data_IF_989652585346
#
_entry.id   IF_989652585346
#
_cell.length_a   1.000
_cell.length_b   1.000
_cell.length_c   1.000
_cell.angle_alpha   90.00
_cell.angle_beta   90.00
_cell.angle_gamma   90.00
#
_symmetry.space_group_name_H-M   'P 1'
#
loop_
_entity.id
_entity.type
_entity.pdbx_description
1 polymer ?
#
# COMPACT_ATOMS: atom_id res chain seq x y z
N UNK A 1 39.77 -29.19 -6.79
CA UNK A 1 39.37 -28.55 -7.53
C UNK A 1 38.12 -27.95 -7.04
N UNK A 2 38.25 -26.81 -6.33
CA UNK A 2 37.46 -26.22 -5.18
C UNK A 2 36.40 -25.01 -6.20
N UNK A 3 34.82 -25.31 -6.11
CA UNK A 3 34.33 -24.18 -7.25
C UNK A 3 33.98 -23.32 -6.07
N UNK A 4 34.01 -22.01 -6.80
CA UNK A 4 33.57 -20.67 -5.89
C UNK A 4 32.31 -20.37 -5.75
N UNK A 5 31.81 -20.42 -4.78
CA UNK A 5 30.77 -19.16 -4.36
C UNK A 5 29.65 -19.23 -5.21
N UNK A 6 28.44 -20.31 -4.70
CA UNK A 6 26.78 -19.60 -4.94
C UNK A 6 27.06 -19.03 -3.50
N UNK A 7 27.29 -17.72 -3.57
CA UNK A 7 26.62 -17.00 -2.91
C UNK A 7 25.00 -16.49 -3.20
N UNK A 8 24.14 -16.82 -1.90
CA UNK A 8 22.64 -16.80 -2.31
C UNK A 8 22.09 -15.13 -2.52
N UNK A 9 21.67 -15.30 -4.03
CA UNK A 9 21.51 -14.31 -3.92
C UNK A 9 20.44 -13.61 -3.65
N UNK A 10 20.20 -12.79 -2.39
CA UNK A 10 19.28 -12.13 -1.78
C UNK A 10 18.16 -11.39 -2.77
N UNK A 11 17.11 -12.21 -2.83
CA UNK A 11 15.88 -12.13 -3.85
C UNK A 11 15.94 -10.64 -3.67
N UNK A 12 16.03 -9.38 -4.65
CA UNK A 12 15.42 -7.80 -4.58
C UNK A 12 13.87 -7.71 -4.03
N UNK A 13 13.84 -6.99 -2.92
CA UNK A 13 12.59 -6.76 -2.15
C UNK A 13 11.36 -6.58 -3.15
N UNK A 14 10.37 -8.00 -3.27
CA UNK A 14 9.28 -7.37 -4.08
C UNK A 14 8.50 -5.89 -3.87
N UNK A 15 7.99 -5.44 -4.94
CA UNK A 15 7.36 -4.43 -5.43
C UNK A 15 6.22 -4.38 -5.63
N UNK A 16 5.38 -4.21 -4.63
CA UNK A 16 3.62 -3.97 -4.80
C UNK A 16 3.74 -2.51 -6.42
N UNK A 17 2.48 -2.30 -6.79
CA UNK A 17 1.91 -0.97 -7.57
C UNK A 17 0.97 -0.72 -6.49
N UNK A 18 0.74 0.16 -6.05
CA UNK A 18 -0.50 0.59 -5.44
C UNK A 18 -1.22 2.08 -5.63
N UNK A 19 -2.37 1.87 -6.20
CA UNK A 19 -3.03 3.27 -6.61
C UNK A 19 -3.64 3.64 -5.45
N UNK A 20 -3.96 4.84 -4.86
CA UNK A 20 -4.63 5.89 -4.12
C UNK A 20 -5.66 6.28 -5.09
N UNK A 21 -6.67 6.60 -4.53
CA UNK A 21 -8.05 6.95 -4.55
C UNK A 21 -8.64 7.99 -3.42
N UNK A 22 -9.19 9.20 -4.15
CA UNK A 22 -9.45 10.03 -2.81
C UNK A 22 -11.01 9.91 -2.99
N UNK A 23 -12.31 9.20 -2.38
CA UNK A 23 -13.61 9.28 -2.08
C UNK A 23 -13.83 10.22 -1.37
N UNK A 24 -15.32 10.58 -1.62
CA UNK A 24 -15.73 12.14 -0.61
C UNK A 24 -15.57 13.06 -1.11
N UNK A 25 -14.80 13.79 0.08
CA UNK A 25 -14.57 15.44 0.57
C UNK A 25 -12.72 15.31 0.24
N UNK A 26 -12.03 13.63 0.22
CA UNK A 26 -11.08 14.15 0.29
C UNK A 26 -10.05 14.53 -0.74
N UNK A 27 -9.10 14.87 -0.18
CA UNK A 27 -8.31 16.15 -1.02
C UNK A 27 -7.37 14.92 -2.01
N UNK A 28 -7.77 15.15 -3.76
CA UNK A 28 -7.15 14.39 -4.69
C UNK A 28 -5.87 14.76 -4.81
N UNK A 29 -5.08 13.20 -4.76
CA UNK A 29 -3.48 13.43 -4.78
C UNK A 29 -2.56 13.68 -6.28
N UNK A 30 -1.88 14.49 -6.45
CA UNK A 30 -1.37 14.74 -7.92
C UNK A 30 -0.88 13.62 -8.35
N UNK A 31 0.05 12.58 -7.84
CA UNK A 31 0.51 11.56 -8.42
C UNK A 31 -0.24 10.50 -7.55
N UNK A 32 -1.04 9.74 -7.85
CA UNK A 32 -1.63 9.02 -7.05
C UNK A 32 -1.05 6.98 -7.30
N UNK A 33 -0.22 6.98 -8.37
CA UNK A 33 0.45 5.62 -8.50
C UNK A 33 1.91 5.71 -7.70
N UNK A 34 1.79 4.30 -6.77
CA UNK A 34 3.42 4.62 -5.91
C UNK A 34 3.80 2.77 -6.27
N UNK A 35 5.17 2.77 -6.19
CA UNK A 35 5.67 1.11 -6.29
C UNK A 35 6.24 1.58 -4.64
N UNK A 36 5.76 0.26 -3.66
CA UNK A 36 5.78 0.22 -2.74
C UNK A 36 6.52 -1.29 -2.36
N UNK A 37 8.12 -1.35 -1.47
CA UNK A 37 8.47 -2.82 -1.04
C UNK A 37 6.89 -3.71 -0.49
N UNK A 38 7.04 -4.54 -0.89
CA UNK A 38 5.66 -5.33 -0.37
C UNK A 38 6.15 -6.12 1.13
N UNK A 39 7.26 -5.80 1.98
CA UNK A 39 7.80 -6.60 3.12
C UNK A 39 7.17 -5.20 3.96
N UNK A 40 6.88 -3.80 3.86
CA UNK A 40 6.92 -2.56 3.96
C UNK A 40 4.98 -3.16 5.03
N UNK A 41 4.53 -2.79 6.07
CA UNK A 41 3.40 -2.63 6.46
C UNK A 41 2.30 -1.39 6.34
N UNK A 42 1.25 -2.01 6.10
CA UNK A 42 0.36 -0.79 5.72
C UNK A 42 0.41 0.94 6.65
N UNK A 43 0.89 0.44 7.93
CA UNK A 43 0.97 1.53 8.93
C UNK A 43 1.56 2.24 7.64
N UNK A 44 2.88 2.39 7.49
CA UNK A 44 3.65 3.39 6.35
C UNK A 44 2.80 4.05 5.28
N UNK A 45 1.79 3.50 4.63
CA UNK A 45 0.98 3.89 3.81
C UNK A 45 -0.28 5.21 4.50
N UNK A 46 -0.36 4.24 5.21
CA UNK A 46 -1.06 5.57 7.07
C UNK A 46 -0.78 6.77 6.40
N UNK A 47 0.98 6.33 7.00
CA UNK A 47 1.67 7.86 7.87
C UNK A 47 2.36 8.32 6.05
N UNK A 48 1.59 8.05 5.24
CA UNK A 48 2.86 8.37 3.99
C UNK A 48 1.17 9.37 3.59
N UNK A 49 0.09 8.75 3.58
CA UNK A 49 -1.11 9.96 2.96
C UNK A 49 -1.58 11.15 3.93
N UNK A 50 -1.04 10.63 5.66
CA UNK A 50 -1.53 11.28 6.34
C UNK A 50 -0.47 12.46 6.29
N UNK A 51 0.90 12.35 5.91
CA UNK A 51 1.69 13.05 5.60
C UNK A 51 1.51 14.13 4.08
N UNK A 52 1.14 13.27 3.42
CA UNK A 52 0.88 13.89 2.32
C UNK A 52 -0.12 14.93 1.59
N UNK A 53 -1.01 14.58 2.40
CA UNK A 53 -2.37 15.10 2.56
C UNK A 53 -2.82 16.18 3.78
N UNK A 54 -1.84 16.43 4.58
CA UNK A 54 -0.97 17.53 5.79
C UNK A 54 -2.73 17.22 6.53
N UNK A 55 -2.84 15.88 6.79
CA UNK A 55 -4.27 15.08 7.69
C UNK A 55 -3.96 14.18 8.38
N UNK A 56 -4.21 14.50 10.17
CA UNK A 56 -4.25 13.52 11.27
C UNK A 56 -4.80 12.75 11.17
N UNK A 57 -6.27 12.95 10.61
CA UNK A 57 -7.07 11.57 10.56
C UNK A 57 -7.65 11.34 9.11
N UNK A 58 -7.75 10.16 8.98
CA UNK A 58 -7.71 9.87 7.27
C UNK A 58 -8.08 8.26 7.56
N UNK A 59 -9.44 7.76 6.75
CA UNK A 59 -9.64 6.09 6.78
C UNK A 59 -9.19 5.81 5.30
N UNK A 60 -8.49 4.99 5.61
CA UNK A 60 -8.10 4.27 4.29
C UNK A 60 -9.14 2.65 4.39
N UNK A 61 -9.08 2.33 2.78
CA UNK A 61 -9.82 1.30 2.38
C UNK A 61 -9.33 0.52 1.16
N UNK A 62 -9.01 -1.43 1.85
CA UNK A 62 -8.76 -1.88 0.28
C UNK A 62 -9.72 -1.95 -0.24
N UNK A 63 -9.55 -1.73 -1.94
CA UNK A 63 -11.51 -2.17 -2.68
C UNK A 63 -12.44 -1.40 -2.41
N UNK A 64 -12.47 -0.66 -1.58
CA UNK A 64 -13.73 0.10 -1.34
C UNK A 64 -14.63 -1.03 -0.52
N UNK A 65 -14.25 -1.83 0.30
CA UNK A 65 -14.85 -2.62 1.40
C UNK A 65 -14.68 -2.68 2.83
N UNK A 66 -13.20 -2.51 2.92
CA UNK A 66 -12.41 -2.43 4.67
C UNK A 66 -11.59 -2.12 4.54
N UNK A 67 -10.94 -1.65 5.62
CA UNK A 67 -9.89 -1.23 6.57
C UNK A 67 -9.15 -2.18 6.72
N UNK A 68 -7.77 -2.58 6.51
CA UNK A 68 -6.65 -3.04 6.59
C UNK A 68 -6.34 -3.27 7.92
N UNK A 69 -5.59 -3.93 8.77
CA UNK A 69 -4.74 -3.62 10.26
C UNK A 69 -3.68 -2.84 9.95
N UNK A 70 -3.19 -1.84 10.21
CA UNK A 70 -2.13 -1.49 10.49
C UNK A 70 -0.51 -2.28 10.08
N UNK A 71 -0.78 -3.48 10.69
CA UNK A 71 0.45 -4.50 10.69
C UNK A 71 0.42 -5.44 9.66
N UNK A 72 -0.84 -5.43 8.53
CA UNK A 72 -0.48 -6.47 7.46
C UNK A 72 0.60 -5.83 6.56
N UNK A 73 0.85 -7.12 5.87
CA UNK A 73 2.32 -6.30 4.78
C UNK A 73 1.31 -6.22 3.55
N UNK A 74 1.93 -5.16 2.72
CA UNK A 74 1.54 -4.59 1.91
C UNK A 74 1.38 -5.85 0.57
N UNK A 75 2.51 -6.51 0.62
CA UNK A 75 2.37 -8.00 -0.31
C UNK A 75 1.00 -8.86 0.02
N UNK A 76 1.19 -9.10 1.61
CA UNK A 76 0.08 -10.08 1.33
C UNK A 76 -1.42 -9.55 1.47
N UNK A 77 -1.64 -7.87 1.33
CA UNK A 77 -2.74 -7.70 0.76
C UNK A 77 -2.92 -7.23 -0.19
N UNK A 78 -1.83 -7.56 -1.32
CA UNK A 78 -1.69 -7.66 -2.89
C UNK A 78 -1.97 -8.75 -3.31
N UNK A 79 -1.37 -9.76 -2.52
CA UNK A 79 -1.71 -11.34 -3.38
C UNK A 79 -3.15 -11.85 -3.10
N UNK A 80 -3.78 -11.37 -2.05
CA UNK A 80 -5.29 -11.48 -1.81
C UNK A 80 -6.31 -10.60 -2.00
N UNK A 81 -6.08 -9.48 -2.80
CA UNK A 81 -7.12 -8.31 -3.02
C UNK A 81 -6.52 -7.47 -4.36
N UNK A 82 -5.59 -7.48 -4.93
CA UNK A 82 -4.82 -6.77 -5.92
C UNK A 82 -5.84 -7.44 -7.09
N UNK A 83 -5.92 -6.16 -7.80
CA UNK A 83 -7.08 -6.11 -8.93
C UNK A 83 -5.46 -5.38 -10.51
N UNK A 84 -6.26 -5.90 -11.05
CA UNK A 84 -5.00 -5.65 -12.15
C UNK A 84 -3.69 -5.32 -12.45
N UNK A 85 -2.92 -6.19 -11.71
CA UNK A 85 -1.77 -5.87 -11.01
C UNK A 85 -1.11 -5.01 -9.92
N UNK A 86 -2.18 -3.91 -9.61
CA UNK A 86 -2.13 -3.08 -8.31
C UNK A 86 -2.84 -3.25 -6.91
N UNK A 87 -2.90 -2.95 -6.13
CA UNK A 87 -3.34 -2.48 -4.51
C UNK A 87 -4.16 -1.45 -5.12
N UNK A 88 -5.55 -1.07 -4.88
CA UNK A 88 -6.26 -0.23 -4.74
C UNK A 88 -6.45 0.20 -3.60
N UNK A 89 -5.93 1.37 -3.22
CA UNK A 89 -6.67 1.82 -1.65
C UNK A 89 -6.84 3.04 -2.08
N UNK A 90 -8.28 3.52 -1.57
CA UNK A 90 -9.01 4.68 -1.39
C UNK A 90 -8.93 5.00 0.08
N UNK A 91 -9.09 6.56 0.32
CA UNK A 91 -8.68 7.02 1.42
C UNK A 91 -9.52 8.14 1.33
N UNK A 92 -10.29 8.63 2.52
CA UNK A 92 -11.46 9.39 2.87
C UNK A 92 -11.27 10.20 4.35
N UNK A 93 -11.88 11.07 4.34
CA UNK A 93 -11.71 12.16 5.40
C UNK A 93 -13.08 11.92 6.55
N UNK A 94 -14.12 11.07 6.11
CA UNK A 94 -15.10 10.64 7.13
C UNK A 94 -14.69 9.01 6.77
N UNK A 95 -15.51 8.09 8.09
CA UNK A 95 -15.67 6.63 7.21
C UNK A 95 -16.63 6.72 6.73
N UNK A 96 -16.78 5.88 5.56
CA UNK A 96 -17.14 5.74 4.25
C UNK A 96 -17.44 3.80 3.89
N UNK A 97 -16.53 2.86 4.20
CA UNK A 97 -17.14 1.64 4.02
C UNK A 97 -16.77 0.70 5.49
N UNK A 98 -17.43 -0.02 5.94
CA UNK A 98 -17.54 -0.72 7.16
C UNK A 98 -18.02 -2.08 6.58
#
# INVERSE_FOLDING_TARGET
MSTPGDSPSVPAPRKVVVLFRATGDAPIMKQSKFKITGTEKFAKVIDFLRKQLHRETLFLYINSAFSPTPDENIWDLFENFGIDGKLVVNYACSMAWG
#
